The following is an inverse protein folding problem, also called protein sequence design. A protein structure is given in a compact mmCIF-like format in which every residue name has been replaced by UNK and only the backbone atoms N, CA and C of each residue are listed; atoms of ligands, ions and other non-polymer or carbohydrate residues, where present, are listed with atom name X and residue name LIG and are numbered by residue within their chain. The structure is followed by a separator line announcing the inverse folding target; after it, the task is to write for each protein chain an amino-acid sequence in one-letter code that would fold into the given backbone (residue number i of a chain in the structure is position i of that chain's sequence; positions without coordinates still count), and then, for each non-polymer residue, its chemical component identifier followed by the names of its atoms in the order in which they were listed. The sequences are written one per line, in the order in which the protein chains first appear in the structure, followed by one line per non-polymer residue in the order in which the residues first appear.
data_IF_790255715842
#
_entry.id   IF_790255715842
#
_cell.length_a   1.000
_cell.length_b   1.000
_cell.length_c   1.000
_cell.angle_alpha   90.00
_cell.angle_beta   90.00
_cell.angle_gamma   90.00
#
_symmetry.space_group_name_H-M   'P 1'
#
loop_
_entity.id
_entity.type
_entity.pdbx_description
1 polymer ?
#
# COMPACT_ATOMS: atom_id res chain seq x y z
N UNK A 1 -13.46 -15.00 -9.01
CA UNK A 1 -13.79 -13.34 -9.32
C UNK A 1 -14.27 -12.93 -8.06
N UNK A 2 -15.10 -13.38 -7.20
CA UNK A 2 -15.31 -12.79 -5.89
C UNK A 2 -14.24 -12.20 -4.99
N UNK A 3 -13.70 -13.00 -4.85
CA UNK A 3 -12.48 -13.33 -4.34
C UNK A 3 -11.59 -11.39 -4.54
N UNK A 4 -11.25 -11.66 -5.99
CA UNK A 4 -10.73 -10.49 -6.22
C UNK A 4 -11.60 -8.86 -6.32
N UNK A 5 -12.82 -8.79 -6.21
CA UNK A 5 -14.14 -8.29 -6.26
C UNK A 5 -13.54 -7.61 -4.94
N UNK A 6 -13.62 -8.26 -3.64
CA UNK A 6 -13.35 -7.48 -2.47
C UNK A 6 -12.21 -7.22 -2.23
N UNK A 7 -11.35 -7.67 -2.87
CA UNK A 7 -9.76 -7.19 -2.80
C UNK A 7 -9.96 -5.72 -3.48
N UNK A 8 -10.37 -5.86 -4.29
CA UNK A 8 -10.57 -4.21 -5.13
C UNK A 8 -11.50 -3.15 -4.41
N UNK A 9 -12.72 -3.57 -3.75
CA UNK A 9 -13.30 -3.18 -3.19
C UNK A 9 -13.02 -2.40 -1.55
N UNK A 10 -12.27 -3.64 -1.04
CA UNK A 10 -11.02 -2.98 0.02
C UNK A 10 -9.90 -1.90 -0.19
N UNK A 11 -9.25 -1.95 -1.08
CA UNK A 11 -8.41 -0.91 -1.87
C UNK A 11 -9.30 0.68 -2.53
N UNK A 12 -10.20 0.42 -2.98
CA UNK A 12 -11.34 1.54 -3.39
C UNK A 12 -11.57 2.13 -1.99
N UNK A 13 -12.01 1.38 -0.75
CA UNK A 13 -12.65 2.22 0.39
C UNK A 13 -11.50 2.81 0.66
N UNK A 14 -10.28 2.46 1.12
CA UNK A 14 -8.75 2.93 1.81
C UNK A 14 -8.49 4.14 0.71
N UNK A 15 -8.78 3.93 -0.37
CA UNK A 15 -8.42 5.33 -1.16
C UNK A 15 -9.17 6.95 -1.54
N UNK A 16 -10.67 6.06 -0.59
CA UNK A 16 -11.94 7.16 -0.52
C UNK A 16 -11.56 7.57 0.65
N UNK A 17 -11.45 7.03 1.98
CA UNK A 17 -11.10 7.32 2.87
C UNK A 17 -10.06 7.87 3.33
N UNK A 18 -8.90 7.82 2.50
CA UNK A 18 -7.17 8.67 2.59
C UNK A 18 -6.76 7.83 3.34
N UNK A 19 -7.33 6.70 3.80
CA UNK A 19 -6.30 6.19 4.93
C UNK A 19 -4.66 6.37 5.39
N UNK A 20 -4.32 6.85 6.21
CA UNK A 20 -2.96 6.26 6.11
C UNK A 20 -2.13 5.28 7.03
N UNK A 21 -1.68 4.41 6.50
CA UNK A 21 -0.54 3.15 6.34
C UNK A 21 1.29 3.60 6.99
N UNK A 22 1.32 2.83 7.76
CA UNK A 22 2.96 2.39 7.77
C UNK A 22 3.10 0.48 7.65
N UNK A 23 4.43 0.61 7.56
CA UNK A 23 4.69 -1.30 7.92
C UNK A 23 4.30 -1.60 9.33
N UNK A 24 4.54 -2.68 9.36
CA UNK A 24 4.07 -3.82 10.76
C UNK A 24 5.77 -4.06 10.85
N UNK A 25 6.49 -3.41 12.03
CA UNK A 25 7.83 -3.49 12.88
C UNK A 25 7.91 -4.86 13.03
N UNK A 26 8.96 -5.68 11.84
CA UNK A 26 8.98 -7.01 12.46
C UNK A 26 9.95 -6.81 13.69
N UNK A 27 9.69 -7.54 14.74
CA UNK A 27 10.68 -7.62 15.91
C UNK A 27 11.75 -8.63 15.72
N UNK A 28 11.55 -9.72 14.52
CA UNK A 28 12.61 -10.75 14.30
C UNK A 28 13.94 -10.20 13.64
N UNK A 29 13.92 -9.04 13.15
CA UNK A 29 15.06 -8.41 12.52
C UNK A 29 14.74 -8.62 11.04
N UNK A 30 13.97 -9.67 10.60
CA UNK A 30 13.95 -10.23 8.76
C UNK A 30 13.46 -8.99 8.11
N UNK A 31 13.72 -8.48 7.24
CA UNK A 31 13.58 -7.15 6.02
C UNK A 31 12.07 -8.11 5.18
N UNK A 32 10.96 -7.48 5.90
CA UNK A 32 9.72 -7.45 5.04
C UNK A 32 9.55 -6.41 4.30
N UNK A 33 8.57 -6.53 3.04
CA UNK A 33 8.03 -5.76 2.42
C UNK A 33 7.03 -4.63 2.86
N UNK A 34 7.66 -3.26 2.04
CA UNK A 34 6.54 -2.04 2.63
C UNK A 34 7.49 -1.14 3.34
N UNK A 35 7.01 -0.08 3.29
CA UNK A 35 7.67 1.39 3.23
C UNK A 35 7.44 1.79 4.72
N UNK A 36 8.05 2.06 5.77
CA UNK A 36 7.92 2.42 7.30
C UNK A 36 7.66 3.90 7.34
N UNK A 37 7.46 4.75 6.29
CA UNK A 37 6.90 6.36 6.24
C UNK A 37 5.39 6.36 6.03
N UNK A 38 5.01 7.11 6.32
CA UNK A 38 3.29 7.32 5.88
C UNK A 38 2.87 6.76 4.52
N UNK A 39 2.45 6.18 4.19
CA UNK A 39 1.91 5.74 3.19
C UNK A 39 0.32 5.79 3.23
N UNK A 40 0.12 5.92 1.53
CA UNK A 40 -1.34 6.51 1.28
C UNK A 40 -1.58 5.82 0.12
N UNK A 41 -2.85 4.60 -0.16
CA UNK A 41 -2.98 4.31 -1.24
C UNK A 41 -3.99 5.04 -2.24
N UNK A 42 -3.14 4.68 -3.63
CA UNK A 42 -4.03 5.80 -4.03
C UNK A 42 -4.11 4.52 -5.64
N UNK A 43 -4.25 3.82 -5.84
CA UNK A 43 -4.84 2.46 -6.85
C UNK A 43 -4.46 1.12 -6.92
N UNK A 44 -4.68 0.65 -7.72
CA UNK A 44 -4.30 -1.06 -7.65
C UNK A 44 -4.20 -1.26 -9.23
N UNK A 45 -3.15 -2.11 -9.56
CA UNK A 45 -3.34 -2.54 -10.77
C UNK A 45 -3.76 -4.19 -10.79
N UNK A 46 -4.69 -4.70 -11.96
CA UNK A 46 -5.39 -6.16 -11.89
C UNK A 46 -3.94 -6.90 -12.05
N UNK A 47 -4.39 -7.98 -11.76
CA UNK A 47 -3.46 -9.76 -12.20
C UNK A 47 -3.21 -9.47 -13.45
N UNK A 48 -1.51 -9.72 -13.88
CA UNK A 48 -1.32 -9.88 -14.91
C UNK A 48 -0.79 -11.54 -15.36
N UNK A 49 -2.13 -12.25 -15.66
CA UNK A 49 -2.10 -13.54 -15.77
C UNK A 49 -3.05 -14.51 -15.26
N UNK A 50 -4.29 -14.28 -15.31
CA UNK A 50 -5.13 -15.85 -14.92
C UNK A 50 -5.15 -16.83 -13.90
N UNK A 51 -3.64 -17.22 -13.46
CA UNK A 51 -3.82 -18.06 -12.30
C UNK A 51 -3.57 -17.21 -10.66
N UNK A 52 -2.66 -16.20 -10.65
CA UNK A 52 -3.25 -15.44 -9.64
C UNK A 52 -3.76 -14.21 -9.46
N UNK A 53 -5.09 -14.36 -9.00
CA UNK A 53 -6.27 -13.48 -8.97
C UNK A 53 -6.11 -12.12 -8.18
N UNK A 54 -5.18 -11.71 -7.89
CA UNK A 54 -4.56 -10.47 -6.85
C UNK A 54 -4.19 -9.63 -7.73
N UNK A 55 -5.05 -8.15 -6.60
CA UNK A 55 -4.68 -6.66 -7.10
C UNK A 55 -3.47 -6.39 -6.77
N UNK A 56 -2.40 -5.89 -7.43
CA UNK A 56 -1.48 -4.89 -6.77
C UNK A 56 -1.88 -3.69 -6.36
N UNK A 57 -1.54 -3.33 -5.18
CA UNK A 57 -2.10 -2.08 -3.97
C UNK A 57 -0.54 -1.08 -4.56
N UNK A 58 -1.31 -0.16 -4.96
CA UNK A 58 -0.13 1.36 -5.86
C UNK A 58 -0.67 2.22 -4.66
N UNK A 59 0.41 2.76 -4.14
CA UNK A 59 0.57 3.37 -2.64
C UNK A 59 1.77 4.86 -2.89
N UNK A 60 1.72 5.96 -2.67
CA UNK A 60 2.78 6.77 -2.14
C UNK A 60 3.26 6.53 -0.40
N UNK A 61 4.57 6.29 -0.75
CA UNK A 61 5.06 6.62 0.45
C UNK A 61 5.94 8.19 0.77
N UNK A 62 5.87 8.96 1.82
CA UNK A 62 5.82 10.07 2.23
C UNK A 62 7.64 10.09 2.63
N UNK A 63 8.41 10.74 1.96
CA UNK A 63 9.87 10.99 2.28
C UNK A 63 9.90 11.73 3.54
N UNK A 64 10.69 11.85 4.66
CA UNK A 64 10.82 12.29 5.67
C UNK A 64 11.68 14.00 5.45
N UNK A 65 11.47 14.22 3.81
CA UNK A 65 12.99 15.12 3.37
C UNK A 65 11.59 16.38 3.40
N UNK A 66 11.81 18.06 3.43
CA UNK A 66 11.10 18.63 3.31
C UNK A 66 10.96 19.06 1.89
N UNK A 67 9.78 19.35 1.46
CA UNK A 67 9.43 19.67 0.09
C UNK A 67 9.48 20.06 -0.17
N UNK A 68 10.80 20.29 -1.36
CA UNK A 68 11.46 21.47 -2.34
C UNK A 68 10.73 21.88 -3.45
N UNK A 69 10.88 23.48 -3.49
CA UNK A 69 9.54 24.16 -3.61
C UNK A 69 9.20 23.92 -5.26
N UNK A 70 9.08 22.44 -6.15
CA UNK A 70 8.41 22.01 -7.42
C UNK A 70 8.15 19.98 -7.04
N UNK A 71 8.69 19.39 -6.40
CA UNK A 71 8.44 18.12 -6.46
C UNK A 71 7.96 17.43 -4.95
N UNK A 72 6.79 17.23 -5.59
CA UNK A 72 6.20 16.24 -4.87
C UNK A 72 6.87 15.25 -3.89
N UNK A 73 7.10 14.89 -2.37
CA UNK A 73 7.98 14.48 -1.56
C UNK A 73 7.25 13.12 -1.16
N UNK A 74 7.43 12.37 -2.05
CA UNK A 74 6.66 10.82 -1.70
C UNK A 74 7.98 9.89 -3.22
N UNK A 75 7.62 8.46 -2.80
CA UNK A 75 8.10 7.91 -3.69
C UNK A 75 6.80 7.05 -4.16
N UNK A 76 6.49 6.37 -5.24
CA UNK A 76 5.32 5.39 -5.62
C UNK A 76 6.03 3.91 -5.40
N UNK A 77 5.25 2.88 -5.01
CA UNK A 77 5.63 1.86 -4.37
C UNK A 77 4.63 0.65 -4.67
N UNK A 78 4.81 -0.41 -5.00
CA UNK A 78 3.17 -1.56 -5.04
C UNK A 78 4.02 -2.54 -4.34
N UNK A 79 2.74 -3.39 -3.75
CA UNK A 79 2.91 -4.38 -2.74
C UNK A 79 1.62 -5.33 -3.49
N UNK A 80 1.33 -6.75 -3.30
CA UNK A 80 0.47 -7.09 -3.66
C UNK A 80 -0.47 -7.33 -2.35
N UNK A 81 -1.82 -7.70 -3.06
CA UNK A 81 -3.13 -6.99 -1.63
C UNK A 81 -2.83 -7.93 -0.73
N UNK A 82 -2.23 -8.84 -0.66
CA UNK A 82 -1.96 -10.03 0.57
C UNK A 82 -0.69 -9.12 1.28
N UNK A 83 0.19 -9.29 0.79
CA UNK A 83 1.58 -8.21 0.94
C UNK A 83 1.46 -6.87 1.82
N UNK A 84 0.43 -6.37 1.47
CA UNK A 84 -0.29 -5.16 2.18
C UNK A 84 -1.08 -5.22 3.48
N UNK A 85 -2.05 -6.47 3.38
CA UNK A 85 -2.72 -6.72 4.66
C UNK A 85 -2.20 -7.32 5.85
N UNK A 86 -0.78 -8.02 5.47
CA UNK A 86 -0.14 -8.84 6.11
C UNK A 86 1.01 -8.03 7.06
N UNK A 87 1.49 -7.08 5.96
CA UNK A 87 2.89 -6.17 6.60
C UNK A 87 2.77 -4.78 6.50
N UNK A 88 1.18 -4.04 6.24
CA UNK A 88 0.75 -3.01 6.50
C UNK A 88 -0.03 -2.98 7.80
N UNK A 89 -0.63 -1.54 8.36
CA UNK A 89 -1.26 -0.98 9.57
C UNK A 89 -1.66 0.22 9.29
N UNK A 90 -2.87 0.76 9.24
CA UNK A 90 -3.30 2.11 10.09
C UNK A 90 -2.61 2.45 10.60
N UNK A 91 -2.50 3.95 10.69
CA UNK A 91 -1.44 5.13 11.66
C UNK A 91 -2.96 5.57 12.60
N UNK A 92 -3.83 5.59 12.29
CA UNK A 92 -5.10 6.07 13.21
C UNK A 92 -6.24 5.11 13.37
N UNK A 93 -6.40 4.02 13.80
CA UNK A 93 -7.38 3.18 13.90
C UNK A 93 -8.59 3.17 15.03
#
# INVERSE_FOLDING_TARGET
MEHYKNQVESICSWIRSKDKWTKIHNISGENTPGSCGENTVIGYLPAYNGNDAEATVIYKCHLPIPEDHNVENYQLSALSFSEWVQYMKKIND
#
